data_IF_418962831602
#
_entry.id   IF_418962831602
#
_cell.length_a   1.000
_cell.length_b   1.000
_cell.length_c   1.000
_cell.angle_alpha   90.00
_cell.angle_beta   90.00
_cell.angle_gamma   90.00
#
_symmetry.space_group_name_H-M   'P 1'
#
loop_
_entity.id
_entity.type
_entity.pdbx_description
1 polymer ?
#
# COMPACT_ATOMS: atom_id res chain seq x y z
N UNK A 1 5.20 6.98 -14.08
CA UNK A 1 6.65 6.87 -14.34
C UNK A 1 6.95 6.55 -13.09
N UNK A 2 7.71 5.80 -12.63
CA UNK A 2 8.34 5.34 -11.42
C UNK A 2 9.94 4.94 -11.64
N UNK A 3 11.22 4.93 -11.91
CA UNK A 3 12.37 4.60 -12.42
C UNK A 3 12.68 4.10 -11.34
N UNK A 4 13.18 2.90 -10.68
CA UNK A 4 13.80 2.31 -9.59
C UNK A 4 15.10 2.44 -10.21
N UNK A 5 15.92 3.29 -10.13
CA UNK A 5 17.37 3.90 -10.26
C UNK A 5 17.74 5.09 -10.07
N UNK A 6 18.01 5.79 -8.96
CA UNK A 6 18.13 7.73 -8.89
C UNK A 6 16.94 8.15 -8.32
N UNK A 7 17.97 9.03 -7.33
CA UNK A 7 16.97 9.63 -6.50
C UNK A 7 15.69 10.58 -6.74
N UNK A 8 14.62 10.10 -6.72
CA UNK A 8 13.14 10.89 -7.49
C UNK A 8 12.55 10.80 -6.02
N UNK A 9 13.16 12.44 -5.76
CA UNK A 9 11.86 13.15 -4.84
C UNK A 9 10.36 12.53 -4.85
N UNK A 10 9.73 12.05 -4.83
CA UNK A 10 8.47 11.59 -4.58
C UNK A 10 7.87 11.49 -3.11
N UNK A 11 7.90 12.54 -2.40
CA UNK A 11 7.65 12.28 -0.93
C UNK A 11 5.66 11.30 -1.61
N UNK A 12 6.05 10.23 -0.94
CA UNK A 12 4.30 9.38 -1.26
C UNK A 12 4.54 8.50 -0.53
N UNK A 13 3.30 7.95 0.61
CA UNK A 13 3.87 7.26 1.64
C UNK A 13 2.52 6.35 1.47
N UNK A 14 2.69 5.17 1.16
CA UNK A 14 1.59 4.14 1.72
C UNK A 14 2.06 3.31 3.33
N UNK A 15 0.90 2.86 3.38
CA UNK A 15 0.46 2.43 4.59
C UNK A 15 -0.30 1.00 4.44
N UNK A 16 0.42 -0.27 4.59
CA UNK A 16 -0.66 -1.46 4.72
C UNK A 16 -0.86 -2.12 5.85
N UNK A 17 -2.18 -2.79 5.91
CA UNK A 17 -2.35 -3.14 7.18
C UNK A 17 -3.08 -4.70 6.32
N UNK A 18 -3.03 -6.42 6.93
CA UNK A 18 -3.41 -6.88 7.03
C UNK A 18 -4.85 -7.13 8.25
N UNK A 19 -5.88 -7.09 8.16
CA UNK A 19 -6.59 -7.08 9.24
C UNK A 19 -6.51 -7.94 10.42
N UNK A 20 -6.85 -7.84 11.49
CA UNK A 20 -6.46 -8.96 12.56
C UNK A 20 -8.13 -10.13 11.99
N UNK A 21 -9.09 -9.61 11.51
CA UNK A 21 -10.02 -10.79 10.90
C UNK A 21 -9.72 -11.48 9.73
N UNK A 22 -8.44 -11.03 8.97
CA UNK A 22 -8.16 -11.95 7.96
C UNK A 22 -6.89 -12.42 8.54
N UNK A 23 -6.31 -12.83 9.95
CA UNK A 23 -5.50 -13.28 10.65
C UNK A 23 -6.68 -14.42 11.17
N UNK A 24 -7.18 -13.85 11.92
CA UNK A 24 -8.19 -14.75 12.97
C UNK A 24 -9.52 -14.93 12.73
N UNK A 25 -10.47 -15.60 12.27
CA UNK A 25 -11.64 -15.89 12.15
C UNK A 25 -12.76 -16.46 13.21
N UNK A 26 -13.40 -15.46 13.42
CA UNK A 26 -14.48 -16.26 14.54
C UNK A 26 -15.04 -17.69 14.36
N UNK A 27 -15.19 -18.64 15.21
CA UNK A 27 -15.68 -19.75 15.21
C UNK A 27 -17.17 -19.99 15.62
N UNK A 28 -17.96 -19.05 15.42
CA UNK A 28 -19.48 -19.03 16.42
C UNK A 28 -19.50 -19.85 17.35
N UNK A 29 -18.43 -20.25 17.90
CA UNK A 29 -18.50 -20.38 19.69
C UNK A 29 -17.79 -19.75 20.78
N UNK A 30 -18.41 -18.81 21.16
CA UNK A 30 -18.19 -17.63 22.24
C UNK A 30 -16.61 -16.76 21.80
N UNK A 31 -15.69 -16.66 22.45
CA UNK A 31 -14.35 -16.12 21.86
C UNK A 31 -13.40 -17.14 21.15
N UNK A 32 -13.73 -18.22 21.14
CA UNK A 32 -12.82 -18.87 20.49
C UNK A 32 -12.93 -18.45 18.53
N UNK A 33 -11.77 -18.26 18.35
CA UNK A 33 -11.17 -17.84 17.00
C UNK A 33 -10.04 -18.69 16.30
N UNK A 34 -10.59 -18.99 14.94
CA UNK A 34 -9.72 -19.92 14.51
C UNK A 34 -8.76 -19.03 13.04
N UNK A 35 -7.24 -19.69 12.69
CA UNK A 35 -6.20 -18.87 12.26
C UNK A 35 -6.32 -19.40 10.88
N UNK A 36 -6.92 -18.27 10.14
CA UNK A 36 -7.04 -17.92 8.68
C UNK A 36 -5.90 -17.92 8.00
N UNK A 37 -4.77 -17.48 8.32
CA UNK A 37 -3.47 -17.04 7.84
C UNK A 37 -2.44 -17.90 8.64
N UNK A 38 -1.60 -18.82 7.99
CA UNK A 38 -0.62 -19.81 8.13
C UNK A 38 0.32 -19.25 9.23
N UNK A 39 0.84 -20.24 9.60
CA UNK A 39 2.41 -19.40 10.99
C UNK A 39 3.49 -19.20 9.54
N UNK A 40 3.15 -19.87 8.27
CA UNK A 40 4.35 -19.66 7.21
C UNK A 40 4.01 -18.41 6.22
N UNK A 41 2.55 -17.72 6.06
CA UNK A 41 2.32 -16.98 5.75
C UNK A 41 2.89 -15.79 6.83
N UNK A 42 2.38 -15.74 7.94
CA UNK A 42 2.50 -14.07 9.14
C UNK A 42 4.54 -14.69 9.12
N UNK A 43 4.96 -15.13 8.93
CA UNK A 43 6.51 -15.39 8.96
C UNK A 43 6.96 -14.67 7.74
N UNK A 44 6.30 -14.94 6.77
CA UNK A 44 6.15 -14.40 5.16
C UNK A 44 6.56 -12.68 5.40
N UNK A 45 5.68 -12.88 5.49
CA UNK A 45 5.14 -10.87 6.17
C UNK A 45 6.03 -10.19 6.83
N UNK A 46 6.33 -11.13 7.95
CA UNK A 46 7.09 -10.48 9.00
C UNK A 46 8.65 -10.39 8.92
N UNK A 47 9.49 -11.49 7.65
CA UNK A 47 10.55 -11.38 7.27
C UNK A 47 10.59 -10.60 6.00
N UNK A 48 9.31 -10.02 5.61
CA UNK A 48 9.50 -8.89 4.57
C UNK A 48 9.36 -7.71 5.05
N UNK A 49 8.96 -7.46 6.73
CA UNK A 49 9.56 -6.19 7.58
C UNK A 49 7.88 -5.72 7.65
N UNK A 50 6.56 -6.59 7.82
CA UNK A 50 5.60 -6.21 8.51
C UNK A 50 5.61 -6.40 10.03
N UNK A 51 5.13 -5.66 10.95
CA UNK A 51 4.89 -5.56 12.05
C UNK A 51 3.47 -5.94 12.63
N UNK A 52 3.31 -6.58 14.09
CA UNK A 52 1.84 -6.51 14.62
C UNK A 52 1.46 -4.48 14.87
N UNK A 53 0.24 -4.60 15.01
CA UNK A 53 -0.18 -3.30 15.18
C UNK A 53 -1.45 -3.72 15.53
N UNK A 54 -1.77 -2.64 16.84
CA UNK A 54 -3.35 -2.76 17.22
C UNK A 54 -4.73 -1.63 16.09
N UNK A 55 -3.76 -1.14 15.19
CA UNK A 55 -4.37 -0.03 14.20
C UNK A 55 -5.61 -1.08 13.18
N UNK A 56 -6.40 -0.59 12.95
CA UNK A 56 -7.87 -1.50 12.54
C UNK A 56 -7.95 -1.27 10.77
N UNK A 57 -7.25 0.54 10.99
CA UNK A 57 -7.36 1.62 9.79
C UNK A 57 -5.91 1.70 9.06
N UNK A 58 -5.83 1.30 7.43
CA UNK A 58 -4.52 1.89 7.34
C UNK A 58 -4.47 3.24 6.78
N UNK A 59 -5.35 3.98 7.09
CA UNK A 59 -5.52 5.24 7.34
C UNK A 59 -4.52 5.84 8.18
N UNK A 60 -5.18 4.99 9.53
CA UNK A 60 -4.88 5.81 10.91
C UNK A 60 -3.20 5.02 10.96
N UNK A 61 -2.64 4.30 10.19
CA UNK A 61 -1.20 3.38 10.60
C UNK A 61 -0.41 4.89 10.88
N UNK A 62 -0.17 5.21 12.16
CA UNK A 62 1.11 6.11 12.50
C UNK A 62 2.32 5.75 12.04
N UNK A 63 2.96 6.59 11.48
CA UNK A 63 4.30 6.79 11.06
C UNK A 63 5.29 7.08 12.62
N UNK A 64 4.81 5.69 13.68
CA UNK A 64 5.28 6.23 14.68
C UNK A 64 7.01 5.27 14.53
N UNK A 65 7.83 5.66 14.56
CA UNK A 65 9.27 5.60 14.28
C UNK A 65 9.81 4.53 15.43
N UNK A 66 8.74 4.90 16.85
CA UNK A 66 8.98 4.65 17.95
C UNK A 66 8.33 2.95 18.17
N UNK A 67 7.76 3.03 16.93
CA UNK A 67 7.82 1.24 16.91
C UNK A 67 8.92 0.08 16.63
N UNK A 68 10.03 0.68 16.88
CA UNK A 68 11.17 -0.72 17.88
C UNK A 68 10.71 -1.25 18.63
N UNK A 69 10.44 -2.82 18.64
CA UNK A 69 10.10 -2.92 19.81
C UNK A 69 8.78 -2.84 20.43
N UNK A 70 8.20 -3.60 19.26
CA UNK A 70 6.48 -4.30 19.98
C UNK A 70 7.15 -6.22 19.63
N UNK A 71 7.93 -6.18 21.09
CA UNK A 71 8.23 -7.45 21.10
C UNK A 71 7.21 -8.17 21.61
N UNK A 72 6.77 -9.27 20.78
CA UNK A 72 5.58 -10.13 21.26
C UNK A 72 4.61 -9.82 21.63
N UNK A 73 3.45 -9.68 20.49
CA UNK A 73 2.23 -9.57 20.95
C UNK A 73 1.65 -10.41 21.86
N UNK A 74 0.85 -9.55 23.39
CA UNK A 74 0.92 -10.47 24.56
C UNK A 74 -0.41 -11.57 23.94
N UNK A 75 0.04 -12.63 24.77
CA UNK A 75 -1.17 -13.63 24.03
C UNK A 75 -2.53 -13.66 24.25
N UNK A 76 -3.18 -12.80 24.58
CA UNK A 76 -4.46 -12.32 25.03
C UNK A 76 -5.29 -11.10 24.13
N UNK A 77 -4.22 -10.27 23.57
CA UNK A 77 -4.96 -9.34 22.35
C UNK A 77 -4.15 -9.53 21.03
N UNK A 78 -5.22 -9.81 20.01
CA UNK A 78 -5.11 -9.91 18.73
C UNK A 78 -4.90 -8.82 17.66
N UNK A 79 -3.83 -8.78 17.25
CA UNK A 79 -3.46 -7.21 16.73
C UNK A 79 -3.22 -7.83 14.91
N UNK A 80 -3.69 -6.64 14.01
CA UNK A 80 -2.87 -6.68 12.43
C UNK A 80 -1.35 -6.80 12.79
N UNK A 81 -1.60 -6.81 10.63
CA UNK A 81 -0.12 -6.78 10.97
C UNK A 81 0.59 -5.59 9.67
N UNK A 82 1.11 -4.91 9.69
CA UNK A 82 1.18 -3.22 8.75
C UNK A 82 2.58 -3.08 8.55
N UNK A 83 2.62 -2.63 7.40
CA UNK A 83 3.49 -1.79 7.19
C UNK A 83 3.86 -0.92 6.15
N UNK A 84 4.43 0.26 6.24
CA UNK A 84 5.06 1.27 6.18
C UNK A 84 6.07 2.21 4.54
N UNK A 85 5.58 2.36 3.58
CA UNK A 85 6.72 2.39 2.76
C UNK A 85 6.46 4.13 2.09
N UNK A 86 7.81 4.71 1.89
CA UNK A 86 7.35 6.05 1.43
C UNK A 86 8.12 5.99 -0.30
N UNK A 87 8.25 4.80 -0.60
CA UNK A 87 8.31 4.82 -2.31
C UNK A 87 8.01 3.21 -2.66
N UNK A 88 7.76 2.45 -4.02
CA UNK A 88 7.55 1.15 -4.08
C UNK A 88 6.41 0.46 -3.32
N UNK A 89 5.15 1.05 -3.40
CA UNK A 89 3.71 0.45 -2.73
C UNK A 89 3.52 -0.21 -3.72
N UNK A 90 3.98 -0.75 -4.98
CA UNK A 90 3.39 -1.28 -6.08
C UNK A 90 4.31 -2.73 -5.79
N UNK A 91 5.68 -2.85 -5.22
CA UNK A 91 5.74 -4.15 -5.64
C UNK A 91 5.40 -4.84 -3.76
N UNK A 92 4.67 -4.18 -3.05
CA UNK A 92 4.27 -4.56 -1.61
C UNK A 92 2.93 -5.63 -1.54
N UNK A 93 2.40 -4.57 -2.69
CA UNK A 93 0.98 -4.71 -3.39
C UNK A 93 1.03 -6.48 -4.50
N UNK A 94 2.04 -6.07 -5.08
CA UNK A 94 2.75 -7.41 -5.84
C UNK A 94 2.71 -8.64 -5.16
N UNK A 95 3.51 -8.22 -3.90
CA UNK A 95 4.30 -9.54 -3.11
C UNK A 95 3.00 -9.85 -2.19
N UNK A 96 2.14 -9.30 -1.55
CA UNK A 96 0.53 -9.81 -1.27
C UNK A 96 -0.06 -10.61 -2.07
N UNK A 97 0.00 -9.67 -3.64
CA UNK A 97 -1.16 -10.85 -4.26
C UNK A 97 -0.56 -11.95 -4.69
N UNK A 98 0.74 -12.01 -5.16
CA UNK A 98 1.23 -13.43 -5.32
C UNK A 98 1.40 -14.50 -4.17
N UNK A 99 1.29 -13.96 -3.31
CA UNK A 99 1.17 -14.69 -2.03
C UNK A 99 -0.42 -14.89 -1.49
N UNK A 100 -1.34 -14.59 -2.38
CA UNK A 100 -2.86 -14.41 -1.80
C UNK A 100 -3.16 -14.42 -0.39
N UNK A 101 -2.42 -12.88 -0.14
CA UNK A 101 -2.10 -12.47 1.59
C UNK A 101 -3.46 -11.56 1.06
N UNK A 102 -4.45 -11.41 1.97
CA UNK A 102 -5.54 -10.39 1.40
C UNK A 102 -5.14 -9.14 2.65
N UNK A 103 -5.25 -7.97 2.33
CA UNK A 103 -4.99 -6.52 2.68
C UNK A 103 -5.82 -5.24 2.15
N UNK A 104 -6.09 -4.47 3.47
CA UNK A 104 -5.90 -2.86 2.90
C UNK A 104 -4.91 -1.95 2.91
N UNK A 105 -5.44 -1.16 2.07
CA UNK A 105 -3.95 -0.14 2.00
C UNK A 105 -4.47 1.21 1.87
N UNK A 106 -3.69 2.56 2.05
CA UNK A 106 -3.72 3.66 2.47
C UNK A 106 -2.52 4.05 1.34
N UNK A 107 -2.42 4.48 0.02
CA UNK A 107 -2.18 4.79 -0.79
C UNK A 107 -1.75 6.09 -1.04
N UNK A 108 -0.14 6.64 -1.41
CA UNK A 108 -0.44 8.36 -1.79
C UNK A 108 -0.55 8.85 -0.88
N UNK A 109 -0.26 9.05 0.85
CA UNK A 109 -1.00 10.14 2.00
C UNK A 109 -2.42 10.12 1.92
N UNK A 110 -3.08 8.61 1.69
CA UNK A 110 -4.04 8.42 2.28
C UNK A 110 -5.32 8.75 0.34
N UNK A 111 -4.75 9.20 -0.07
CA UNK A 111 -5.67 10.10 -1.39
C UNK A 111 -5.99 8.68 -2.33
N UNK A 112 -5.59 7.71 -1.65
CA UNK A 112 -6.02 6.33 -2.62
C UNK A 112 -5.79 5.28 -2.00
N UNK A 113 -7.32 4.28 -1.48
CA UNK A 113 -7.11 3.35 -0.76
C UNK A 113 -7.49 1.87 -1.78
N UNK A 114 -6.68 0.98 -1.29
CA UNK A 114 -6.59 -0.31 -1.89
C UNK A 114 -7.08 -1.48 -1.38
N UNK A 115 -7.80 -2.31 -1.70
CA UNK A 115 -8.44 -3.61 -0.98
C UNK A 115 -8.13 -4.58 -1.90
N UNK A 116 -7.81 -5.98 -1.16
CA UNK A 116 -7.46 -7.25 -1.74
C UNK A 116 -8.22 -8.69 -0.64
N UNK A 117 -8.80 -9.26 -1.26
CA UNK A 117 -9.46 -10.16 -0.65
C UNK A 117 -8.89 -11.77 -1.17
N UNK A 118 -8.66 -12.25 -0.70
CA UNK A 118 -7.78 -13.67 -0.56
C UNK A 118 -8.93 -14.39 -1.86
N UNK A 119 -7.91 -14.77 -2.58
CA UNK A 119 -8.61 -15.37 -3.74
C UNK A 119 -9.48 -14.76 -5.19
N UNK A 120 -9.51 -13.28 -4.81
CA UNK A 120 -9.97 -12.72 -5.78
C UNK A 120 -8.88 -12.51 -6.88
N UNK A 121 -9.71 -12.28 -8.14
CA UNK A 121 -8.71 -12.01 -9.52
C UNK A 121 -8.68 -10.16 -9.45
N UNK A 122 -9.54 -9.59 -8.83
CA UNK A 122 -9.20 -8.07 -8.95
C UNK A 122 -9.01 -7.38 -7.20
N UNK A 123 -7.91 -6.24 -7.48
CA UNK A 123 -7.72 -5.30 -6.18
C UNK A 123 -8.93 -4.48 -6.57
N UNK A 124 -9.59 -3.62 -5.74
CA UNK A 124 -10.92 -2.89 -5.42
C UNK A 124 -9.64 -1.44 -5.08
N UNK A 125 -9.78 -0.70 -6.07
CA UNK A 125 -9.36 0.82 -5.55
C UNK A 125 -10.24 1.79 -5.21
N UNK A 126 -10.12 2.87 -4.64
CA UNK A 126 -10.91 3.97 -4.33
C UNK A 126 -10.22 5.67 -3.81
N UNK A 127 -10.63 6.08 -5.09
CA UNK A 127 -9.92 7.12 -4.70
C UNK A 127 -10.22 8.02 -3.93
N UNK A 128 -10.17 8.87 -2.70
CA UNK A 128 -10.13 9.42 -1.49
C UNK A 128 -10.43 10.98 -2.15
N UNK A 129 -11.62 11.13 -2.61
CA UNK A 129 -11.86 12.54 -3.70
C UNK A 129 -12.10 13.92 -2.63
N UNK A 130 -12.43 13.78 -1.25
CA UNK A 130 -12.42 14.69 -0.03
C UNK A 130 -11.86 15.02 0.05
N UNK A 131 -9.69 13.97 0.53
CA UNK A 131 -8.85 14.83 0.47
C UNK A 131 -8.43 15.87 -0.87
N UNK A 132 -8.58 15.62 -1.59
CA UNK A 132 -8.50 15.79 -2.82
C UNK A 132 -8.81 17.26 -3.32
N UNK A 133 -10.09 17.46 -3.05
CA UNK A 133 -11.10 19.03 -2.86
C UNK A 133 -10.59 19.76 -2.07
N UNK A 134 -10.07 19.51 -0.84
CA UNK A 134 -9.80 19.75 0.45
C UNK A 134 -8.36 20.71 -0.24
N UNK A 135 -7.59 19.84 -0.47
CA UNK A 135 -6.12 20.32 -1.34
C UNK A 135 -6.32 21.06 -2.15
N UNK A 136 -7.23 20.85 -3.50
CA UNK A 136 -6.90 21.62 -4.20
C UNK A 136 -8.12 22.76 -4.55
N UNK A 137 -9.53 22.86 -3.27
CA UNK A 137 -9.92 24.20 -2.93
C UNK A 137 -9.27 25.12 -2.85
N UNK A 138 -7.87 24.93 -1.24
CA UNK A 138 -6.97 25.63 -1.44
C UNK A 138 -6.27 26.50 -2.04
N UNK A 139 -5.52 25.67 -2.65
CA UNK A 139 -4.82 26.05 -4.10
C UNK A 139 -5.33 26.91 -4.88
N UNK A 140 -6.92 27.11 -5.19
CA UNK A 140 -7.61 27.50 -6.50
C UNK A 140 -8.26 28.99 -5.46
N UNK A 141 -8.48 29.02 -4.11
CA UNK A 141 -8.78 30.04 -3.31
C UNK A 141 -7.33 30.85 -3.68
N UNK A 142 -5.93 30.62 -3.23
CA UNK A 142 -5.12 31.09 -3.47
C UNK A 142 -4.58 31.97 -4.97
N UNK A 143 -4.92 31.03 -6.05
CA UNK A 143 -4.48 31.08 -7.63
C UNK A 143 -5.83 30.42 -8.42
N UNK A 144 -6.54 31.28 -8.73
CA UNK A 144 -7.96 31.44 -9.47
C UNK A 144 -7.78 30.87 -11.00
N UNK A 145 -6.13 31.46 -11.73
CA UNK A 145 -6.02 31.56 -12.97
C UNK A 145 -6.10 29.78 -12.68
N UNK A 146 -5.73 28.54 -12.02
CA UNK A 146 -5.90 26.77 -12.48
C UNK A 146 -7.31 26.78 -11.97
N UNK A 147 -8.35 27.23 -12.23
CA UNK A 147 -9.87 27.22 -11.21
C UNK A 147 -10.19 25.66 -12.96
N UNK A 148 -9.86 25.97 -13.92
CA UNK A 148 -10.21 25.12 -15.31
C UNK A 148 -9.28 23.67 -15.28
N UNK A 149 -8.15 23.89 -14.98
CA UNK A 149 -7.40 22.39 -14.76
C UNK A 149 -7.71 21.64 -13.76
N UNK A 150 -7.96 22.39 -12.39
CA UNK A 150 -8.70 21.60 -11.36
C UNK A 150 -10.14 20.91 -11.34
N UNK A 151 -11.15 21.59 -11.92
CA UNK A 151 -12.19 21.38 -12.55
C UNK A 151 -12.54 20.12 -13.23
N UNK A 152 -11.35 20.18 -14.41
CA UNK A 152 -10.93 19.16 -15.34
C UNK A 152 -11.25 17.52 -14.60
N UNK A 153 -9.81 18.30 -13.59
CA UNK A 153 -9.09 16.96 -12.43
C UNK A 153 -10.55 16.23 -11.76
N UNK A 154 -11.18 17.28 -11.04
CA UNK A 154 -12.29 16.78 -10.17
C UNK A 154 -13.31 16.03 -11.07
N UNK A 155 -13.55 16.60 -12.03
CA UNK A 155 -14.32 15.99 -12.93
C UNK A 155 -14.47 14.60 -13.12
N UNK A 156 -12.91 14.24 -13.60
CA UNK A 156 -12.53 12.75 -13.79
C UNK A 156 -12.23 12.29 -12.50
N UNK A 157 -12.63 12.30 -11.37
CA UNK A 157 -12.63 11.90 -10.32
C UNK A 157 -13.78 11.36 -9.74
N UNK A 158 -14.83 12.47 -10.25
CA UNK A 158 -16.38 11.94 -10.07
C UNK A 158 -17.10 11.13 -10.64
N UNK A 159 -16.47 10.49 -11.79
CA UNK A 159 -16.62 9.40 -12.92
C UNK A 159 -16.72 8.41 -12.41
N UNK A 160 -15.48 7.90 -11.63
CA UNK A 160 -14.73 6.94 -11.25
C UNK A 160 -14.24 6.41 -10.10
N UNK A 161 -15.13 7.17 -8.78
CA UNK A 161 -14.19 6.88 -7.37
C UNK A 161 -13.70 5.56 -7.04
N UNK A 162 -14.36 4.39 -7.66
CA UNK A 162 -13.86 3.30 -7.50
C UNK A 162 -14.01 2.78 -8.79
N UNK A 163 -12.39 1.82 -8.78
CA UNK A 163 -12.34 1.18 -10.09
C UNK A 163 -11.38 -0.15 -9.37
N UNK A 164 -11.58 -1.07 -10.26
CA UNK A 164 -10.93 -2.59 -10.45
C UNK A 164 -9.77 -2.73 -10.81
N UNK A 165 -8.82 -3.46 -10.68
CA UNK A 165 -7.56 -3.68 -11.55
C UNK A 165 -7.48 -5.34 -11.10
N UNK A 166 -7.12 -6.12 -12.80
CA UNK A 166 -6.95 -7.61 -12.61
C UNK A 166 -5.48 -8.09 -11.70
N UNK A 167 -5.63 -9.06 -10.70
CA UNK A 167 -4.48 -9.80 -10.56
C UNK A 167 -3.53 -9.92 -11.30
N UNK A 168 -3.63 -10.36 -12.36
CA UNK A 168 -3.05 -10.45 -13.74
C UNK A 168 -2.42 -9.20 -14.46
N UNK A 169 -3.09 -8.32 -14.19
CA UNK A 169 -2.35 -7.18 -14.42
C UNK A 169 -1.60 -6.14 -13.61
N UNK A 170 -1.77 -6.57 -12.66
CA UNK A 170 -0.63 -5.68 -11.91
C UNK A 170 0.67 -7.01 -11.25
N UNK A 171 0.45 -7.89 -11.43
CA UNK A 171 1.58 -9.50 -11.42
C UNK A 171 2.77 -8.80 -12.78
N UNK A 172 2.02 -8.61 -14.23
CA UNK A 172 2.24 -8.76 -15.64
C UNK A 172 3.35 -7.60 -15.38
N UNK A 173 2.56 -6.03 -14.59
CA UNK A 173 3.30 -4.96 -14.73
C UNK A 173 4.95 -4.95 -13.91
N UNK A 174 4.32 -5.95 -12.62
CA UNK A 174 5.71 -6.13 -11.97
C UNK A 174 6.91 -7.04 -12.46
N UNK A 175 6.48 -7.65 -13.16
CA UNK A 175 7.27 -8.77 -13.65
C UNK A 175 8.27 -7.93 -15.07
N UNK A 176 7.29 -7.04 -15.41
CA UNK A 176 8.30 -5.84 -16.41
C UNK A 176 9.33 -4.83 -15.97
N UNK A 177 8.46 -4.55 -14.90
CA UNK A 177 9.40 -3.56 -13.48
C UNK A 177 10.84 -4.25 -13.66
N UNK A 178 10.37 -5.60 -13.33
CA UNK A 178 11.68 -6.27 -12.54
C UNK A 178 13.13 -6.52 -13.98
N UNK A 179 12.39 -6.86 -15.25
CA UNK A 179 13.40 -6.71 -16.25
C UNK A 179 13.54 -5.92 -16.64
N UNK A 180 12.93 -4.48 -16.75
CA UNK A 180 13.30 -3.14 -16.64
C UNK A 180 14.58 -2.76 -15.40
N UNK A 181 14.58 -3.25 -14.72
CA UNK A 181 15.98 -3.06 -13.11
C UNK A 181 16.55 -3.60 -13.57
N UNK A 182 16.33 -4.60 -14.32
CA UNK A 182 17.59 -5.96 -14.45
C UNK A 182 18.57 -5.18 -15.45
N UNK A 183 17.97 -5.41 -16.74
CA UNK A 183 18.38 -4.56 -18.06
C UNK A 183 19.18 -3.25 -17.53
N UNK A 184 18.65 -2.68 -16.57
CA UNK A 184 18.97 -1.17 -16.75
C UNK A 184 20.42 -1.40 -15.15
N UNK A 185 20.32 -2.08 -14.47
CA UNK A 185 21.39 -2.80 -13.59
C UNK A 185 22.79 -3.13 -14.05
N UNK A 186 22.43 -3.41 -15.44
CA UNK A 186 23.62 -3.86 -16.15
C UNK A 186 24.51 -2.82 -16.87
N UNK A 187 23.43 -1.68 -16.89
CA UNK A 187 24.03 -0.36 -17.49
C UNK A 187 24.79 0.55 -17.06
N UNK A 188 24.50 0.15 -15.77
CA UNK A 188 25.08 0.94 -14.56
C UNK A 188 26.74 0.91 -14.94
N UNK A 189 27.58 1.33 -16.20
CA UNK A 189 28.82 1.62 -15.76
C UNK A 189 29.10 2.47 -15.10
N UNK A 190 29.96 2.14 -13.78
CA UNK A 190 30.97 2.82 -13.00
C UNK A 190 31.26 3.55 -13.72
N UNK A 191 30.93 4.97 -12.80
CA UNK A 191 31.73 6.02 -13.23
C UNK A 191 32.98 6.06 -12.21
N UNK A 192 33.82 5.99 -12.62
CA UNK A 192 35.02 6.02 -12.50
C UNK A 192 35.04 7.39 -11.66
N UNK A 193 35.25 7.88 -10.36
CA UNK A 193 35.24 9.04 -10.01
C UNK A 193 36.98 9.08 -9.74
N UNK A 194 37.78 9.63 -11.06
CA UNK A 194 38.82 9.83 -11.28
C UNK A 194 39.03 11.10 -11.98
N UNK A 195 39.03 12.47 -11.12
CA UNK A 195 40.00 13.33 -11.32
C UNK A 195 39.40 14.40 -10.60
#
# INVERSE_FOLDING_TARGET
MKVRAGFVSNSSVSSFLVPVENIYKPTGKGREYEKELSDEEIKLLLDYGFRWTDDTDPFEVYYDWSLGNQNEASSTSKHSLCLTVSVNQDEVIAFLIKNNIPFAAALQYGEEGALFIRDSKEVVFARNIGTRIASTYQLLVDKPEYREFYDTMLEGYRRSPLYKVSVKTILEEEERYAKLTQEAGDDILLIDDED
#
